data_IF_101821254074
#
_entry.id   IF_101821254074
#
_cell.length_a   1.000
_cell.length_b   1.000
_cell.length_c   1.000
_cell.angle_alpha   90.00
_cell.angle_beta   90.00
_cell.angle_gamma   90.00
#
_symmetry.space_group_name_H-M   'P 1'
#
loop_
_entity.id
_entity.type
_entity.pdbx_description
1 polymer ?
#
# COMPACT_ATOMS: atom_id res chain seq x y z
N UNK A 1 -13.26 -1.16 11.13
CA UNK A 1 -11.61 -0.65 10.20
C UNK A 1 -11.45 -1.91 8.70
N UNK A 2 -11.67 -1.52 7.81
CA UNK A 2 -11.70 -1.73 6.54
C UNK A 2 -10.42 -2.74 6.14
N UNK A 3 -9.47 -2.63 6.87
CA UNK A 3 -8.46 -3.48 6.94
C UNK A 3 -8.87 -4.69 7.85
N UNK A 4 -9.57 -4.73 8.90
CA UNK A 4 -9.99 -6.39 9.52
C UNK A 4 -11.44 -6.89 9.03
N UNK A 5 -11.98 -6.03 8.50
CA UNK A 5 -13.58 -6.20 8.30
C UNK A 5 -13.52 -5.50 6.23
N UNK A 6 -13.30 -6.43 5.64
CA UNK A 6 -13.02 -6.27 4.16
C UNK A 6 -14.70 -6.88 3.84
N UNK A 7 -15.61 -5.68 3.06
CA UNK A 7 -16.69 -5.99 2.78
C UNK A 7 -16.84 -5.11 1.50
N UNK A 8 -17.23 -6.43 0.26
CA UNK A 8 -17.36 -5.93 -1.15
C UNK A 8 -18.28 -4.71 -1.56
N UNK A 9 -19.28 -4.81 -0.79
CA UNK A 9 -20.50 -3.16 -0.93
C UNK A 9 -19.47 -2.14 -0.64
N UNK A 10 -19.27 -2.37 0.93
CA UNK A 10 -18.94 -1.20 1.40
C UNK A 10 -17.03 -0.48 0.54
N UNK A 11 -16.40 -1.78 0.04
CA UNK A 11 -15.40 -1.02 -0.88
C UNK A 11 -16.53 -0.35 -2.04
N UNK A 12 -16.84 -0.59 -2.41
CA UNK A 12 -17.91 -0.21 -4.07
C UNK A 12 -18.21 1.29 -3.81
N UNK A 13 -18.96 1.66 -2.51
CA UNK A 13 -19.45 2.89 -2.53
C UNK A 13 -18.74 3.69 -1.81
N UNK A 14 -17.55 3.49 -1.28
CA UNK A 14 -16.22 4.67 -0.98
C UNK A 14 -15.44 4.71 -2.34
N UNK A 15 -16.20 6.33 -2.40
CA UNK A 15 -15.01 7.35 -3.27
C UNK A 15 -14.14 7.70 -2.84
N UNK A 16 -13.12 8.04 -3.80
CA UNK A 16 -11.64 8.78 -3.54
C UNK A 16 -11.51 9.40 -2.35
N UNK A 17 -12.39 10.33 -2.24
CA UNK A 17 -12.18 11.34 -0.97
C UNK A 17 -11.87 10.83 0.30
N UNK A 18 -13.27 9.91 0.66
CA UNK A 18 -13.23 8.97 1.34
C UNK A 18 -12.21 8.14 1.61
N UNK A 19 -11.84 7.37 0.78
CA UNK A 19 -10.77 6.44 0.76
C UNK A 19 -9.79 7.13 1.09
N UNK A 20 -9.17 8.76 0.35
CA UNK A 20 -8.00 9.57 0.90
C UNK A 20 -7.96 9.65 2.45
N UNK A 21 -8.95 10.00 2.82
CA UNK A 21 -8.88 10.42 4.15
C UNK A 21 -8.83 9.38 5.59
N UNK A 22 -9.18 8.08 4.62
CA UNK A 22 -9.10 6.92 5.69
C UNK A 22 -7.72 6.18 5.70
N UNK A 23 -6.92 6.91 4.62
CA UNK A 23 -5.60 6.38 4.46
C UNK A 23 -4.57 7.25 4.97
N UNK A 24 -4.98 8.55 5.74
CA UNK A 24 -3.98 9.03 5.93
C UNK A 24 -4.68 9.57 7.02
N UNK A 25 -5.44 8.71 7.40
CA UNK A 25 -5.65 8.96 9.67
C UNK A 25 -4.69 7.99 10.36
N UNK A 26 -3.87 8.96 11.07
CA UNK A 26 -3.54 8.49 11.96
C UNK A 26 -3.69 7.05 12.93
N UNK A 27 -5.19 7.17 13.06
CA UNK A 27 -5.67 5.92 13.57
C UNK A 27 -5.89 4.64 12.72
N UNK A 28 -5.85 4.46 11.73
CA UNK A 28 -5.45 3.71 10.98
C UNK A 28 -4.34 2.73 11.58
N UNK A 29 -4.43 1.31 12.21
CA UNK A 29 -3.55 0.48 11.99
C UNK A 29 -4.11 -0.75 11.27
N UNK A 30 -2.92 -1.16 10.76
CA UNK A 30 -2.57 -2.73 9.75
C UNK A 30 -2.49 -3.63 10.15
N UNK A 31 -3.03 -4.44 10.38
CA UNK A 31 -3.31 -5.72 10.48
C UNK A 31 -2.53 -6.53 9.14
N UNK A 32 -1.02 -7.02 9.12
CA UNK A 32 0.14 -6.88 9.56
C UNK A 32 1.04 -6.13 9.01
N UNK A 33 1.09 -5.72 7.76
CA UNK A 33 2.48 -4.65 7.21
C UNK A 33 1.52 -4.22 6.32
N UNK A 34 2.27 -2.85 5.84
CA UNK A 34 2.02 -1.53 4.88
C UNK A 34 1.56 -2.37 3.80
N UNK A 35 2.02 -3.39 3.48
CA UNK A 35 1.86 -4.22 2.01
C UNK A 35 0.00 -4.39 1.58
N UNK A 36 -0.64 -4.86 3.37
CA UNK A 36 -1.74 -4.79 2.89
C UNK A 36 -2.75 -3.67 2.63
N UNK A 37 -2.50 -2.42 3.04
CA UNK A 37 -2.70 -0.97 2.89
C UNK A 37 -2.60 -0.73 1.00
N UNK A 38 -1.65 -1.57 0.60
CA UNK A 38 -1.30 -1.60 -0.95
C UNK A 38 -2.63 -2.59 -1.90
N UNK A 39 -2.67 -3.42 -1.03
CA UNK A 39 -3.18 -4.80 -1.43
C UNK A 39 -4.47 -4.01 -1.71
N UNK A 40 -5.33 -3.82 -0.31
CA UNK A 40 -6.93 -3.09 -0.20
C UNK A 40 -6.90 -2.06 -0.93
N UNK A 41 -6.16 -1.30 -1.20
CA UNK A 41 -6.28 0.26 -2.43
C UNK A 41 -6.32 -0.86 -3.83
N UNK A 42 -5.35 -1.63 -4.05
CA UNK A 42 -5.33 -2.75 -5.61
C UNK A 42 -6.85 -3.06 -5.46
N UNK A 43 -7.35 -3.24 -4.55
CA UNK A 43 -8.84 -4.37 -4.24
C UNK A 43 -9.79 -3.40 -4.29
N UNK A 44 -10.03 -2.53 -3.99
CA UNK A 44 -10.51 -1.15 -4.03
C UNK A 44 -10.58 -0.40 -5.52
N UNK A 45 -9.44 0.11 -5.81
CA UNK A 45 -9.27 0.75 -7.48
C UNK A 45 -9.90 -0.14 -8.27
N UNK A 46 -9.72 -1.87 -8.10
CA UNK A 46 -10.33 -3.17 -9.41
C UNK A 46 -11.96 -2.76 -9.11
N UNK A 47 -12.54 -3.03 -8.07
CA UNK A 47 -14.22 -2.49 -7.69
C UNK A 47 -14.43 -1.11 -8.09
N UNK A 48 -14.26 -0.20 -8.17
CA UNK A 48 -13.73 1.20 -8.69
C UNK A 48 -14.24 1.39 -10.78
N UNK A 49 -13.36 0.34 -10.97
CA UNK A 49 -13.19 0.05 -11.78
C UNK A 49 -14.67 -1.00 -12.89
N UNK A 50 -14.63 -1.88 -12.14
CA UNK A 50 -15.46 -3.02 -12.20
C UNK A 50 -16.52 -2.63 -11.34
N UNK A 51 -17.15 -2.39 -11.49
CA UNK A 51 -18.67 -1.64 -10.63
C UNK A 51 -19.73 -2.84 -10.82
N UNK A 52 -19.60 -3.83 -11.74
CA UNK A 52 -20.56 -5.25 -12.19
C UNK A 52 -20.17 -6.10 -11.27
N UNK A 53 -18.63 -6.34 -11.00
CA UNK A 53 -18.15 -7.69 -10.20
C UNK A 53 -18.85 -7.92 -9.18
N UNK A 54 -19.23 -9.24 -8.80
CA UNK A 54 -20.18 -9.77 -8.08
C UNK A 54 -19.73 -11.22 -7.26
N UNK A 55 -18.32 -11.19 -7.91
CA UNK A 55 -17.43 -12.22 -6.69
C UNK A 55 -17.19 -12.25 -5.04
N UNK A 56 -17.17 -13.49 -4.55
CA UNK A 56 -16.85 -13.56 -3.49
C UNK A 56 -15.33 -12.90 -2.98
N UNK A 57 -15.43 -12.37 -1.89
CA UNK A 57 -14.26 -11.33 -1.25
C UNK A 57 -12.84 -12.20 -1.67
N UNK A 58 -13.14 -13.73 -1.21
CA UNK A 58 -12.16 -14.34 -1.03
C UNK A 58 -11.49 -14.26 -2.93
N UNK A 59 -11.77 -14.42 -3.60
CA UNK A 59 -11.80 -14.12 -5.44
C UNK A 59 -11.31 -12.62 -5.87
N UNK A 60 -11.45 -11.71 -4.99
CA UNK A 60 -11.31 -10.37 -5.33
C UNK A 60 -9.84 -10.00 -5.68
N UNK A 61 -8.77 -10.55 -5.02
CA UNK A 61 -7.75 -10.28 -5.17
C UNK A 61 -7.29 -10.74 -6.57
N UNK A 62 -7.85 -12.24 -6.34
CA UNK A 62 -7.07 -13.24 -7.87
C UNK A 62 -7.54 -12.04 -9.00
N UNK A 63 -8.94 -12.12 -8.87
CA UNK A 63 -9.62 -11.15 -10.15
C UNK A 63 -8.96 -9.61 -10.58
N UNK A 64 -8.69 -9.25 -9.27
CA UNK A 64 -7.92 -7.77 -9.43
C UNK A 64 -6.27 -7.95 -10.54
N UNK A 65 -5.59 -8.99 -9.77
CA UNK A 65 -4.35 -9.25 -9.98
C UNK A 65 -4.24 -9.93 -11.62
N UNK A 66 -5.52 -10.78 -11.99
CA UNK A 66 -5.90 -11.14 -13.28
C UNK A 66 -5.90 -10.42 -14.13
N UNK A 67 -6.69 -8.88 -13.79
CA UNK A 67 -7.21 -8.00 -14.56
C UNK A 67 -6.15 -7.15 -15.04
N UNK A 68 -5.02 -6.90 -14.15
CA UNK A 68 -3.99 -5.85 -14.48
C UNK A 68 -2.88 -6.70 -14.91
N UNK A 69 -3.15 -8.27 -14.96
CA UNK A 69 -1.89 -8.81 -16.02
C UNK A 69 -2.45 -9.08 -17.66
N UNK A 70 -3.80 -8.79 -17.77
CA UNK A 70 -4.62 -9.18 -18.77
C UNK A 70 -4.43 -7.57 -19.95
N UNK A 71 -4.61 -5.99 -18.89
CA UNK A 71 -4.09 -5.12 -19.00
C UNK A 71 -2.62 -4.84 -19.52
N UNK A 72 -1.93 -5.67 -19.18
CA UNK A 72 -0.64 -5.88 -19.45
C UNK A 72 -0.23 -6.36 -20.64
N UNK A 73 -0.55 -7.48 -21.14
CA UNK A 73 -0.08 -8.39 -21.99
C UNK A 73 -0.94 -8.00 -23.15
N UNK A 74 -2.37 -8.14 -23.22
CA UNK A 74 -3.12 -7.70 -24.46
C UNK A 74 -3.46 -6.80 -24.59
N UNK A 75 -3.16 -5.09 -23.93
CA UNK A 75 -2.80 -3.96 -24.44
C UNK A 75 -2.14 -3.45 -24.32
N UNK A 76 -0.81 -4.14 -24.40
CA UNK A 76 0.65 -3.50 -24.53
C UNK A 76 0.78 -2.15 -23.94
N UNK A 77 0.08 -2.46 -22.60
CA UNK A 77 0.55 -0.69 -22.05
C UNK A 77 1.45 -1.02 -21.44
N UNK A 78 2.40 -0.32 -21.13
CA UNK A 78 3.79 -0.01 -20.69
C UNK A 78 3.81 1.08 -19.85
N UNK A 79 2.75 1.98 -19.74
CA UNK A 79 2.99 3.02 -18.83
C UNK A 79 2.10 2.72 -17.54
N UNK A 80 2.50 3.03 -16.26
CA UNK A 80 2.16 2.28 -14.91
C UNK A 80 0.33 3.43 -14.93
N UNK A 81 -0.55 2.57 -14.33
CA UNK A 81 -1.77 2.78 -14.34
C UNK A 81 -1.84 4.24 -13.71
N UNK A 82 -1.35 4.33 -12.70
CA UNK A 82 -1.62 5.95 -11.96
C UNK A 82 -1.21 7.09 -13.37
N UNK A 83 -0.46 6.82 -14.06
CA UNK A 83 -0.17 8.12 -15.26
C UNK A 83 -1.22 7.87 -16.27
N UNK A 84 -2.20 7.03 -16.16
CA UNK A 84 -3.36 6.97 -17.30
C UNK A 84 -4.33 8.30 -16.96
N UNK A 85 -5.20 8.52 -18.07
CA UNK A 85 -6.25 9.32 -17.49
C UNK A 85 -7.23 8.44 -16.42
N UNK A 86 -7.86 7.19 -16.65
CA UNK A 86 -8.46 6.57 -15.81
C UNK A 86 -8.07 6.48 -14.84
N UNK A 87 -6.27 6.00 -14.50
CA UNK A 87 -5.61 6.53 -12.47
C UNK A 87 -5.94 7.64 -12.52
N UNK A 88 -5.78 8.83 -12.74
CA UNK A 88 -5.38 9.79 -12.34
C UNK A 88 -6.41 10.18 -10.74
N UNK A 89 -7.74 9.49 -11.02
CA UNK A 89 -8.50 9.74 -10.01
C UNK A 89 -8.52 9.03 -8.73
N UNK A 90 -7.21 8.14 -8.47
CA UNK A 90 -6.78 7.30 -7.71
C UNK A 90 -5.26 7.37 -6.90
N UNK A 91 -4.28 8.78 -8.17
CA UNK A 91 -3.08 9.15 -7.50
C UNK A 91 -3.53 9.67 -6.42
N UNK A 92 -3.96 10.28 -5.69
CA UNK A 92 -4.18 11.00 -4.14
C UNK A 92 -3.79 9.72 -3.44
N UNK A 93 -4.86 8.88 -3.95
CA UNK A 93 -5.08 7.88 -2.22
C UNK A 93 -4.06 6.70 -2.19
N UNK A 94 -3.14 6.33 -3.64
CA UNK A 94 -2.05 5.69 -3.76
C UNK A 94 -0.73 6.20 -3.17
N UNK A 95 -0.93 7.54 -3.34
CA UNK A 95 0.41 8.57 -2.54
C UNK A 95 0.46 8.69 -1.00
N UNK A 96 -0.47 7.94 -0.57
CA UNK A 96 -0.47 7.98 1.12
C UNK A 96 0.32 6.22 1.39
N UNK A 97 0.27 6.07 0.81
CA UNK A 97 1.05 4.62 1.38
C UNK A 97 2.59 4.25 0.81
N UNK A 98 2.93 4.51 2.50
CA UNK A 98 4.34 4.48 3.04
C UNK A 98 5.23 3.47 2.12
N UNK A 99 5.48 3.47 1.24
CA UNK A 99 6.21 2.35 0.29
C UNK A 99 7.86 2.00 1.15
N UNK A 100 8.37 3.09 1.69
CA UNK A 100 9.26 3.01 2.54
C UNK A 100 9.21 1.27 3.43
N UNK A 101 7.88 1.05 3.99
CA UNK A 101 7.74 -0.40 4.74
C UNK A 101 7.53 -1.08 4.09
N UNK A 102 7.25 -1.16 2.62
CA UNK A 102 6.90 -2.36 1.43
C UNK A 102 8.29 -2.48 1.50
N UNK A 103 9.04 -1.40 0.33
CA UNK A 103 9.96 -2.18 -0.33
C UNK A 103 11.11 -3.21 0.53
N UNK A 104 11.25 -2.79 1.94
CA UNK A 104 12.00 -3.41 2.61
C UNK A 104 11.45 -5.37 2.38
N UNK A 105 10.77 -6.07 2.28
CA UNK A 105 10.48 -6.86 1.56
C UNK A 105 10.78 -6.97 0.16
N UNK A 106 11.66 -7.65 -0.78
CA UNK A 106 12.21 -8.57 -1.94
C UNK A 106 10.89 -8.63 -2.95
N UNK A 107 9.77 -9.71 -2.15
CA UNK A 107 9.01 -10.78 -2.64
C UNK A 107 7.70 -9.14 -2.98
N UNK A 108 7.59 -8.07 -1.61
CA UNK A 108 6.67 -7.09 -1.88
C UNK A 108 7.00 -6.18 -2.86
N UNK A 109 8.38 -6.10 -2.84
CA UNK A 109 9.35 -5.11 -4.10
C UNK A 109 8.48 -5.45 -5.63
N UNK A 110 8.96 -6.78 -5.75
CA UNK A 110 8.42 -7.34 -6.87
C UNK A 110 7.25 -7.61 -7.08
N UNK A 111 6.13 -7.69 -6.69
CA UNK A 111 5.14 -7.36 -6.53
C UNK A 111 4.31 -5.76 -6.92
N UNK A 112 4.56 -4.74 -6.65
CA UNK A 112 4.45 -3.37 -7.46
C UNK A 112 4.90 -3.10 -7.73
N UNK A 113 6.25 -3.76 -8.11
CA UNK A 113 7.29 -3.76 -10.14
C UNK A 113 5.84 -4.45 -10.31
N UNK A 114 5.91 -5.54 -10.55
CA UNK A 114 4.89 -6.38 -11.71
C UNK A 114 3.71 -5.94 -12.11
N UNK A 115 2.71 -5.13 -10.86
CA UNK A 115 1.73 -4.34 -10.73
C UNK A 115 1.39 -3.54 -11.95
N UNK A 116 2.48 -3.01 -12.48
CA UNK A 116 2.71 -1.85 -13.02
C UNK A 116 1.64 -0.49 -12.89
N UNK A 117 1.32 -0.48 -11.09
CA UNK A 117 0.05 0.79 -10.90
C UNK A 117 0.57 1.77 -10.57
N UNK A 118 1.82 1.67 -9.59
CA UNK A 118 2.79 3.09 -9.16
C UNK A 118 3.57 3.49 -10.62
N UNK A 119 3.79 4.95 -10.44
CA UNK A 119 4.93 5.41 -11.02
C UNK A 119 6.22 4.83 -10.62
N UNK A 120 7.02 4.08 -11.66
CA UNK A 120 8.55 3.86 -11.00
C UNK A 120 9.29 4.95 -10.94
N UNK A 121 9.16 6.23 -10.59
CA UNK A 121 9.69 7.01 -10.09
C UNK A 121 9.52 7.24 -8.38
N UNK A 122 8.53 6.78 -8.38
CA UNK A 122 8.15 6.68 -6.88
C UNK A 122 8.90 5.66 -5.95
N UNK A 123 9.30 4.47 -6.58
CA UNK A 123 9.83 3.46 -6.46
C UNK A 123 11.43 3.46 -6.69
N UNK A 124 11.88 3.87 -6.87
CA UNK A 124 13.15 4.49 -7.38
C UNK A 124 14.04 5.62 -6.54
N UNK A 125 12.82 6.28 -6.21
CA UNK A 125 12.51 7.28 -5.00
C UNK A 125 13.36 6.39 -3.55
N UNK A 126 12.18 5.65 -3.29
CA UNK A 126 12.41 4.88 -2.07
C UNK A 126 13.49 3.88 -2.42
N UNK A 127 13.80 3.38 -3.26
CA UNK A 127 15.00 2.42 -3.18
C UNK A 127 16.00 3.05 -2.72
N UNK A 128 16.54 4.81 -3.90
CA UNK A 128 17.48 5.25 -3.21
C UNK A 128 17.45 5.60 -1.84
N UNK A 129 16.36 6.27 -1.21
CA UNK A 129 16.98 6.57 -0.04
C UNK A 129 17.10 5.41 1.21
N UNK A 130 16.55 3.96 0.21
CA UNK A 130 16.72 2.63 1.58
C UNK A 130 18.37 2.66 1.40
N UNK A 131 18.47 2.70 0.48
CA UNK A 131 20.35 2.40 -0.27
C UNK A 131 20.77 3.33 0.75
N UNK A 132 20.63 4.67 1.25
CA UNK A 132 21.71 5.61 1.81
C UNK A 132 21.03 5.56 2.98
N UNK A 133 19.70 4.82 3.69
CA UNK A 133 19.59 4.87 4.97
C UNK A 133 20.60 3.68 5.30
N UNK A 134 21.08 2.10 4.82
CA UNK A 134 21.78 1.32 4.99
C UNK A 134 22.89 1.79 4.93
N UNK A 135 23.50 2.65 3.76
CA UNK A 135 25.03 3.21 4.06
C UNK A 135 25.34 3.52 5.21
N UNK A 136 24.18 4.71 5.66
CA UNK A 136 24.77 5.07 6.47
C UNK A 136 24.73 4.88 8.38
N UNK A 137 23.62 3.78 8.06
CA UNK A 137 24.05 2.52 9.28
C UNK A 137 24.82 2.03 9.21
N UNK A 138 25.78 1.13 8.08
CA UNK A 138 26.84 0.81 7.91
C UNK A 138 28.19 1.81 8.30
N UNK A 139 27.84 2.67 8.32
CA UNK A 139 28.87 3.82 8.24
C UNK A 139 28.95 4.18 10.33
N UNK A 140 28.14 3.59 10.86
CA UNK A 140 27.34 4.35 12.04
C UNK A 140 27.58 6.33 12.04
N UNK A 141 26.66 6.32 10.99
CA UNK A 141 26.50 7.91 10.67
C UNK A 141 24.87 8.34 10.86
N UNK A 142 24.30 6.88 11.41
CA UNK A 142 23.15 7.07 11.19
C UNK A 142 22.15 7.68 12.90
N UNK A 143 22.45 9.48 12.60
CA UNK A 143 22.24 9.81 14.15
C UNK A 143 20.63 9.75 14.27
N UNK A 144 19.55 9.18 13.79
CA UNK A 144 18.25 8.78 14.17
C UNK A 144 17.56 10.11 13.54
N UNK A 145 16.33 10.36 13.95
CA UNK A 145 15.77 11.15 13.82
C UNK A 145 16.11 12.42 14.67
N UNK A 146 16.44 13.81 14.70
CA UNK A 146 16.74 14.95 15.39
C UNK A 146 15.32 15.00 15.72
N UNK A 147 14.50 15.56 17.02
CA UNK A 147 13.44 15.80 17.39
C UNK A 147 12.31 15.85 16.45
N UNK A 148 12.20 14.20 16.58
CA UNK A 148 10.64 14.49 15.25
C UNK A 148 9.47 14.99 15.95
N UNK A 149 9.04 16.08 15.24
CA UNK A 149 7.67 16.40 15.78
C UNK A 149 6.52 15.59 15.68
N UNK A 150 5.14 15.34 16.42
CA UNK A 150 3.98 14.73 16.58
C UNK A 150 3.88 14.38 14.98
N UNK A 151 3.18 15.65 14.18
CA UNK A 151 2.66 15.74 12.97
C UNK A 151 3.45 14.75 11.99
N UNK A 152 5.25 14.76 11.95
CA UNK A 152 6.00 14.21 11.06
C UNK A 152 6.52 12.68 11.69
N UNK A 153 5.66 12.30 12.83
CA UNK A 153 5.93 11.24 13.62
C UNK A 153 4.91 10.19 12.70
N UNK A 154 3.49 11.05 13.01
CA UNK A 154 2.18 10.35 12.56
C UNK A 154 2.51 9.76 10.94
N UNK A 155 2.79 11.01 10.44
CA UNK A 155 2.83 10.88 8.40
C UNK A 155 3.55 9.66 8.32
N UNK A 156 5.28 9.43 9.03
CA UNK A 156 5.91 8.74 8.68
C UNK A 156 6.09 7.39 9.55
N UNK A 157 5.94 7.20 10.39
CA UNK A 157 5.57 5.67 11.79
C UNK A 157 5.08 4.81 10.43
N UNK A 158 5.60 3.59 10.81
CA UNK A 158 5.17 2.24 10.66
C UNK A 158 3.92 2.28 11.20
N UNK A 159 2.68 1.56 10.07
CA UNK A 159 0.96 1.19 10.32
C UNK A 159 1.43 -0.27 10.90
N UNK A 160 1.29 -0.44 11.99
CA UNK A 160 1.57 -2.25 12.19
C UNK A 160 0.36 -2.05 13.49
N UNK A 161 -0.24 -3.26 13.41
CA UNK A 161 -1.23 -3.19 14.73
C UNK A 161 -1.29 -5.22 14.56
N UNK A 162 -1.28 -5.98 16.04
CA UNK A 162 -1.64 -7.48 16.02
C UNK A 162 -2.87 -7.80 17.13
N UNK A 163 -3.65 -8.36 16.68
CA UNK A 163 -4.70 -8.86 17.62
C UNK A 163 -4.26 -10.60 17.96
N UNK A 164 -4.35 -10.34 19.70
CA UNK A 164 -3.79 -11.13 20.38
C UNK A 164 -5.11 -11.95 20.79
N UNK A 165 -5.38 -12.91 20.45
CA UNK A 165 -6.55 -14.13 20.75
C UNK A 165 -6.70 -14.10 21.86
N UNK A 166 -5.43 -14.81 22.60
CA UNK A 166 -5.53 -15.19 24.14
C UNK A 166 -4.41 -14.92 25.12
N UNK A 167 -4.15 -15.19 26.21
CA UNK A 167 -3.40 -13.95 27.38
C UNK A 167 -2.24 -14.93 26.93
N UNK A 168 -0.83 -14.05 27.61
CA UNK A 168 0.05 -14.64 26.50
C UNK A 168 1.49 -13.96 26.78
N UNK A 169 2.62 -14.61 27.36
CA UNK A 169 4.10 -14.00 26.87
C UNK A 169 4.11 -13.80 25.22
N UNK A 170 4.72 -12.56 24.82
CA UNK A 170 4.29 -12.05 23.68
C UNK A 170 5.72 -11.06 23.46
N UNK A 171 6.84 -11.57 22.41
CA UNK A 171 8.08 -10.93 22.74
C UNK A 171 7.53 -9.97 20.91
N UNK A 172 7.62 -8.91 20.23
CA UNK A 172 7.81 -8.40 19.18
C UNK A 172 8.90 -8.21 18.91
N UNK A 173 9.25 -8.88 17.33
CA UNK A 173 10.55 -8.51 16.67
C UNK A 173 10.20 -7.88 15.25
N UNK A 174 11.28 -6.79 15.48
CA UNK A 174 11.27 -5.67 14.56
C UNK A 174 12.07 -5.91 13.47
#
# INVERSE_FOLDING_TARGET
NLMTHQNVELMKELGADVMEHLIQSSDLFVMQVEMDVYTALKKWMFLQLNSSWDGPIKQLLADADAWLCKRRTDLCEKEPFLNTEEGALFRSVFRLVRLQYIINDLASARILERDNILPPEWLTAMYKNQWFAMLRTEFDNDNGPQEPNKDEFELNSMRCGRKLSKDGDYCWRW
#
